data_IF_845443825010
#
_entry.id   IF_845443825010
#
_cell.length_a   1.000
_cell.length_b   1.000
_cell.length_c   1.000
_cell.angle_alpha   90.00
_cell.angle_beta   90.00
_cell.angle_gamma   90.00
#
_symmetry.space_group_name_H-M   'P 1'
#
loop_
_entity.id
_entity.type
_entity.pdbx_description
1 polymer ?
#
# COMPACT_ATOMS: atom_id res chain seq x y z
N UNK A 1 -11.71 20.23 15.84
CA UNK A 1 -10.37 19.16 15.43
C UNK A 1 -10.56 17.65 15.02
N UNK A 2 -11.02 16.94 16.17
CA UNK A 2 -11.26 15.24 16.07
C UNK A 2 -12.64 14.63 14.91
N UNK A 3 -13.33 16.13 15.23
CA UNK A 3 -14.54 15.91 14.11
C UNK A 3 -14.71 16.34 12.31
N UNK A 4 -13.24 17.30 12.70
CA UNK A 4 -12.89 17.82 11.03
C UNK A 4 -11.92 16.33 10.50
N UNK A 5 -10.92 15.77 11.83
CA UNK A 5 -10.02 14.70 11.09
C UNK A 5 -11.08 13.32 10.55
N UNK A 6 -12.48 13.33 11.27
CA UNK A 6 -13.03 12.05 10.82
C UNK A 6 -14.16 12.43 9.32
N UNK A 7 -14.26 13.40 9.31
CA UNK A 7 -14.51 13.98 8.10
C UNK A 7 -13.36 13.84 6.92
N UNK A 8 -12.14 14.52 7.00
CA UNK A 8 -11.50 14.05 6.53
C UNK A 8 -11.16 12.98 5.70
N UNK A 9 -10.93 11.66 6.81
CA UNK A 9 -10.96 10.44 6.52
C UNK A 9 -11.68 9.63 5.76
N UNK A 10 -12.99 10.12 6.26
CA UNK A 10 -14.35 9.28 5.35
C UNK A 10 -14.00 10.03 3.45
N UNK A 11 -13.59 11.25 3.90
CA UNK A 11 -13.13 11.74 1.99
C UNK A 11 -11.88 11.24 1.58
N UNK A 12 -11.41 10.97 2.33
CA UNK A 12 -9.94 10.47 1.64
C UNK A 12 -10.27 9.25 1.21
N UNK A 13 -10.96 8.06 2.08
CA UNK A 13 -11.58 6.69 2.19
C UNK A 13 -12.47 6.78 0.75
N UNK A 14 -13.10 7.77 0.87
CA UNK A 14 -13.68 8.00 -0.63
C UNK A 14 -12.96 7.98 -2.75
N UNK A 15 -12.01 9.34 -1.97
CA UNK A 15 -11.15 9.01 -2.92
C UNK A 15 -10.40 7.93 -3.23
N UNK A 16 -9.81 7.21 -2.24
CA UNK A 16 -9.17 5.97 -2.23
C UNK A 16 -10.13 5.19 -3.06
N UNK A 17 -11.47 4.68 -2.87
CA UNK A 17 -12.29 3.92 -2.90
C UNK A 17 -12.44 3.95 -5.12
N UNK A 18 -12.45 5.45 -5.31
CA UNK A 18 -12.93 6.01 -6.54
C UNK A 18 -11.60 5.21 -7.55
N UNK A 19 -10.05 5.90 -7.14
CA UNK A 19 -8.88 5.81 -7.65
C UNK A 19 -8.58 4.46 -7.71
N UNK A 20 -8.96 3.52 -6.62
CA UNK A 20 -8.51 1.92 -6.77
C UNK A 20 -9.68 1.21 -7.62
N UNK A 21 -10.77 1.98 -8.35
CA UNK A 21 -11.83 2.15 -9.06
C UNK A 21 -11.23 1.74 -10.40
N UNK A 22 -10.85 3.33 -10.43
CA UNK A 22 -10.39 3.86 -12.05
C UNK A 22 -9.06 3.02 -12.36
N UNK A 23 -8.47 2.15 -11.39
CA UNK A 23 -6.88 2.33 -11.38
C UNK A 23 -5.69 3.02 -11.76
N UNK A 24 -6.46 3.88 -10.96
CA UNK A 24 -5.49 5.48 -11.19
C UNK A 24 -4.28 5.27 -10.33
N UNK A 25 -3.13 4.82 -10.70
CA UNK A 25 -1.70 4.73 -9.81
C UNK A 25 -1.46 5.92 -9.15
N UNK A 26 -1.49 7.27 -9.57
CA UNK A 26 -0.78 8.33 -9.18
C UNK A 26 -1.46 8.53 -8.36
N UNK A 27 -2.72 8.88 -8.36
CA UNK A 27 -3.77 9.76 -7.40
C UNK A 27 -4.09 8.68 -6.25
N UNK A 28 -4.28 7.95 -6.59
CA UNK A 28 -4.20 6.59 -5.56
C UNK A 28 -3.41 6.42 -4.58
N UNK A 29 -2.24 6.98 -4.70
CA UNK A 29 -0.48 7.01 -3.87
C UNK A 29 -1.01 7.78 -3.16
N UNK A 30 -1.42 9.35 -4.43
CA UNK A 30 -1.04 10.58 -3.06
C UNK A 30 -2.45 10.11 -2.08
N UNK A 31 -3.66 9.77 -2.51
CA UNK A 31 -4.38 9.32 -1.45
C UNK A 31 -4.06 8.45 -0.38
N UNK A 32 -3.35 7.71 -0.84
CA UNK A 32 -2.78 6.82 0.71
C UNK A 32 -2.63 7.69 1.65
N UNK A 33 -1.02 8.82 0.83
CA UNK A 33 -0.34 9.05 2.01
C UNK A 33 -1.53 9.83 2.89
N UNK A 34 -2.36 10.66 1.89
CA UNK A 34 -3.60 11.18 3.12
C UNK A 34 -4.23 10.78 4.38
N UNK A 35 -4.53 9.84 3.57
CA UNK A 35 -5.14 8.50 4.28
C UNK A 35 -4.67 7.83 5.62
N UNK A 36 -3.16 7.79 5.28
CA UNK A 36 -2.25 7.35 6.41
C UNK A 36 -2.02 8.34 7.39
N UNK A 37 -1.97 9.43 6.86
CA UNK A 37 -1.42 10.78 8.00
C UNK A 37 -2.75 10.76 8.49
N UNK A 38 -3.75 10.72 8.18
CA UNK A 38 -4.83 10.67 8.90
C UNK A 38 -5.49 10.03 9.88
N UNK A 39 -5.03 8.36 9.77
CA UNK A 39 -5.00 7.10 10.69
C UNK A 39 -4.37 7.42 11.35
N UNK A 40 -2.94 7.76 11.42
CA UNK A 40 -1.82 7.54 12.23
C UNK A 40 -2.23 8.85 13.49
N UNK A 41 -3.12 10.00 12.58
CA UNK A 41 -3.36 11.01 13.90
C UNK A 41 -4.26 11.04 15.26
N UNK A 42 -5.14 9.75 14.69
CA UNK A 42 -5.78 9.13 15.73
C UNK A 42 -4.81 8.67 16.64
N UNK A 43 -5.29 9.07 17.84
CA UNK A 43 -5.01 8.04 19.25
C UNK A 43 -5.81 6.51 19.02
N UNK A 44 -6.76 7.03 18.96
CA UNK A 44 -7.58 5.78 18.96
C UNK A 44 -8.27 6.16 17.71
N UNK A 45 -9.12 5.11 16.73
CA UNK A 45 -9.91 5.55 16.06
C UNK A 45 -11.65 4.93 16.10
N UNK A 46 -12.15 6.04 16.17
CA UNK A 46 -14.17 5.51 17.12
C UNK A 46 -14.28 4.61 16.03
N UNK A 47 -15.15 4.12 17.27
CA UNK A 47 -16.05 2.50 16.56
C UNK A 47 -16.85 3.30 15.28
N UNK A 48 -17.20 3.92 15.12
CA UNK A 48 -17.85 4.69 13.51
C UNK A 48 -16.91 4.45 12.39
N UNK A 49 -15.73 4.84 12.65
CA UNK A 49 -14.69 5.00 11.76
C UNK A 49 -13.80 3.74 11.58
N UNK A 50 -13.82 3.00 11.96
CA UNK A 50 -13.19 1.42 12.19
C UNK A 50 -13.17 1.24 10.84
N UNK A 51 -14.64 0.67 10.42
CA UNK A 51 -15.06 0.41 8.76
C UNK A 51 -13.77 1.18 7.32
N UNK A 52 -14.16 2.54 7.91
CA UNK A 52 -13.42 3.49 6.92
C UNK A 52 -11.70 3.05 7.16
N UNK A 53 -11.22 3.50 8.25
CA UNK A 53 -9.69 2.72 8.51
C UNK A 53 -9.53 1.79 7.73
N UNK A 54 -10.20 0.77 8.31
CA UNK A 54 -9.65 -0.79 7.71
C UNK A 54 -10.36 -0.62 6.46
N UNK A 55 -11.32 -0.29 5.43
CA UNK A 55 -11.13 -0.60 3.69
C UNK A 55 -9.98 0.69 3.38
N UNK A 56 -9.45 1.40 4.16
CA UNK A 56 -8.44 2.60 3.72
C UNK A 56 -7.17 1.42 3.58
N UNK A 57 -6.87 0.78 4.76
CA UNK A 57 -5.75 0.10 5.02
C UNK A 57 -5.57 -1.13 3.88
N UNK A 58 -6.93 -1.86 4.37
CA UNK A 58 -7.66 -3.17 2.91
C UNK A 58 -6.85 -2.73 1.55
N UNK A 59 -7.08 -1.46 0.84
CA UNK A 59 -6.84 -1.20 -0.57
C UNK A 59 -5.81 -0.35 -0.80
N UNK A 60 -4.76 -0.20 0.40
CA UNK A 60 -3.64 0.12 0.12
C UNK A 60 -2.51 -0.88 0.27
N UNK A 61 -3.08 -2.21 0.73
CA UNK A 61 -1.80 -3.69 0.77
C UNK A 61 -2.58 -4.07 -0.60
N UNK A 62 -3.21 -3.92 -0.58
CA UNK A 62 -4.15 -4.70 -2.19
C UNK A 62 -3.41 -4.16 -3.13
N UNK A 63 -3.56 -2.85 -3.47
CA UNK A 63 -2.20 -2.65 -4.15
C UNK A 63 -0.77 -2.46 -4.49
N UNK A 64 -0.63 -2.60 -3.12
CA UNK A 64 0.68 -3.22 -3.25
C UNK A 64 1.12 -4.82 -3.19
N UNK A 65 -0.10 -5.41 -3.15
CA UNK A 65 -0.27 -6.82 -2.82
C UNK A 65 0.68 -7.93 -3.84
N UNK A 66 1.05 -7.16 -5.44
CA UNK A 66 1.93 -7.85 -6.30
C UNK A 66 3.59 -7.48 -6.11
N UNK A 67 3.68 -6.41 -4.91
CA UNK A 67 5.23 -5.72 -4.70
C UNK A 67 5.50 -7.06 -3.39
N UNK A 68 6.62 -7.69 -2.94
CA UNK A 68 6.64 -8.19 -2.08
C UNK A 68 8.30 -7.23 -1.30
N UNK A 69 7.83 -6.30 -1.36
CA UNK A 69 8.61 -5.87 -0.51
C UNK A 69 7.79 -6.05 1.28
N UNK A 70 8.42 -6.76 1.80
CA UNK A 70 8.28 -7.66 2.89
C UNK A 70 8.11 -6.44 4.11
N UNK A 71 7.90 -6.28 4.31
CA UNK A 71 7.48 -5.52 5.64
C UNK A 71 7.82 -6.56 7.38
N UNK A 72 8.72 -6.25 8.02
CA UNK A 72 9.13 -6.80 8.85
C UNK A 72 7.66 -6.77 10.06
N UNK A 73 7.24 -7.37 10.71
CA UNK A 73 5.99 -7.23 11.85
C UNK A 73 6.57 -8.36 12.37
N UNK A 74 7.43 -7.51 13.82
CA UNK A 74 7.60 -9.00 14.85
C UNK A 74 8.91 -9.95 14.82
N UNK A 75 9.66 -9.55 13.82
CA UNK A 75 10.66 -10.65 13.39
C UNK A 75 10.10 -11.32 12.50
N UNK A 76 8.27 -11.48 12.06
CA UNK A 76 8.04 -12.08 11.18
C UNK A 76 8.20 -11.20 9.87
N UNK A 77 8.00 -12.43 8.63
CA UNK A 77 8.05 -11.15 7.51
C UNK A 77 6.73 -11.53 6.97
N UNK A 78 6.25 -10.15 6.77
CA UNK A 78 4.61 -10.23 6.84
C UNK A 78 4.64 -9.62 5.27
N UNK A 79 3.59 -10.44 3.95
CA UNK A 79 3.63 -10.00 2.59
C UNK A 79 2.16 -8.75 3.11
N UNK A 80 2.25 -7.56 1.67
CA UNK A 80 1.41 -7.07 1.93
C UNK A 80 -0.39 -7.90 1.73
N UNK A 81 -0.17 -8.95 1.37
CA UNK A 81 -1.23 -9.41 0.96
C UNK A 81 -1.91 -10.16 2.48
N UNK A 82 -1.04 -10.73 3.10
CA UNK A 82 -1.58 -11.39 4.85
C UNK A 82 -1.42 -10.36 5.25
N UNK A 83 -1.03 -8.84 5.15
CA UNK A 83 -1.79 -7.98 5.97
C UNK A 83 -3.04 -7.21 5.16
N UNK A 84 -3.31 -7.41 4.53
CA UNK A 84 -4.49 -7.22 3.67
C UNK A 84 -5.88 -8.19 3.94
N UNK A 85 -5.23 -9.61 4.25
CA UNK A 85 -6.21 -10.44 4.99
C UNK A 85 -6.75 -10.19 6.71
N UNK A 86 -6.09 -9.63 7.22
CA UNK A 86 -6.36 -9.12 8.53
C UNK A 86 -6.86 -8.05 8.56
N UNK A 87 -6.88 -7.18 7.71
CA UNK A 87 -7.63 -5.91 7.74
C UNK A 87 -9.62 -6.12 7.13
N UNK A 88 -9.16 -7.22 6.19
CA UNK A 88 -10.39 -8.42 5.74
C UNK A 88 -11.08 -8.60 7.00
N UNK A 89 -10.19 -9.49 7.47
CA UNK A 89 -11.47 -9.47 8.75
C UNK A 89 -11.51 -9.27 9.80
N UNK A 90 -11.00 -8.03 9.92
CA UNK A 90 -11.82 -6.89 10.66
C UNK A 90 -13.13 -6.44 10.12
N UNK A 91 -13.01 -6.49 8.67
CA UNK A 91 -14.36 -5.88 7.88
C UNK A 91 -15.19 -6.80 7.74
N UNK A 92 -15.09 -8.09 8.12
CA UNK A 92 -15.97 -8.76 7.96
C UNK A 92 -16.65 -8.95 9.60
N UNK A 93 -16.10 -8.60 10.80
CA UNK A 93 -16.43 -8.62 11.87
C UNK A 93 -17.20 -7.24 12.16
N UNK A 94 -17.29 -6.20 10.82
CA UNK A 94 -17.82 -5.19 11.40
C UNK A 94 -19.57 -5.06 10.05
N UNK A 95 -19.38 -6.38 9.85
CA UNK A 95 -20.42 -6.58 8.31
C UNK A 95 -21.02 -7.98 8.82
N UNK A 96 -22.41 -8.03 8.89
CA UNK A 96 -22.67 -9.88 8.45
C UNK A 96 -23.24 -9.79 7.73
N UNK A 97 -24.01 -9.03 7.13
CA UNK A 97 -25.02 -8.86 5.53
C UNK A 97 -24.64 -9.60 4.13
N UNK A 98 -23.06 -9.77 4.09
CA UNK A 98 -22.66 -10.34 2.88
C UNK A 98 -21.66 -11.13 2.94
N UNK A 99 -21.74 -12.21 3.80
CA UNK A 99 -21.37 -13.39 3.95
C UNK A 99 -20.69 -14.30 2.56
N UNK A 100 -21.55 -14.00 1.26
CA UNK A 100 -21.22 -14.72 0.39
C UNK A 100 -20.09 -13.89 -0.71
N UNK A 101 -19.87 -12.41 -0.51
CA UNK A 101 -18.89 -11.82 -1.23
C UNK A 101 -17.76 -11.80 -0.07
N UNK A 102 -17.99 -12.01 1.19
CA UNK A 102 -16.97 -11.94 2.80
C UNK A 102 -16.56 -12.97 1.90
N UNK A 103 -16.53 -14.26 2.20
CA UNK A 103 -16.14 -15.60 1.77
C UNK A 103 -15.52 -15.34 0.68
N UNK A 104 -15.95 -15.22 -0.85
CA UNK A 104 -15.62 -15.24 -1.81
C UNK A 104 -14.21 -14.08 -2.21
N UNK A 105 -14.17 -12.98 -1.04
CA UNK A 105 -13.15 -11.74 -1.24
C UNK A 105 -11.97 -12.54 -0.25
N UNK A 106 -12.34 -13.20 0.59
CA UNK A 106 -11.73 -14.04 1.78
C UNK A 106 -10.67 -15.13 1.38
N UNK A 107 -11.22 -15.92 0.31
CA UNK A 107 -10.65 -16.84 -0.33
C UNK A 107 -9.43 -16.57 -1.64
N UNK A 108 -10.06 -15.67 -2.04
CA UNK A 108 -9.18 -15.21 -3.26
C UNK A 108 -8.01 -14.27 -2.48
N UNK A 109 -8.15 -13.53 -1.63
CA UNK A 109 -6.68 -12.88 -0.93
C UNK A 109 -5.87 -14.09 -0.65
N UNK A 110 -6.81 -15.24 0.28
CA UNK A 110 -5.70 -16.26 0.71
C UNK A 110 -4.93 -16.86 -0.35
N UNK A 111 -5.37 -17.31 -1.48
CA UNK A 111 -5.13 -18.01 -3.28
C UNK A 111 -3.93 -16.64 -3.69
N UNK A 112 -4.50 -15.46 -3.77
CA UNK A 112 -3.60 -14.72 -4.27
C UNK A 112 -2.25 -14.83 -3.38
N UNK A 113 -2.38 -14.79 -1.77
CA UNK A 113 -0.99 -14.83 -1.25
C UNK A 113 -0.16 -15.51 -1.38
N UNK A 114 -0.02 -17.37 -1.69
CA UNK A 114 0.18 -17.95 -2.31
C UNK A 114 0.30 -17.78 -3.72
N UNK A 115 -0.31 -17.05 -5.05
CA UNK A 115 -0.25 -17.31 -6.16
C UNK A 115 1.41 -16.20 -6.64
N UNK A 116 1.12 -15.18 -5.26
CA UNK A 116 2.56 -14.08 -5.82
C UNK A 116 3.70 -14.94 -5.57
N UNK A 117 3.68 -15.48 -4.16
CA UNK A 117 4.28 -16.18 -3.92
C UNK A 117 5.28 -17.20 -5.05
N UNK A 118 4.06 -18.18 -5.36
CA UNK A 118 5.01 -19.09 -6.50
C UNK A 118 5.57 -18.21 -7.62
N UNK A 119 4.79 -16.84 -8.75
CA UNK A 119 5.25 -16.08 -9.39
C UNK A 119 6.92 -15.90 -9.54
N UNK A 120 6.99 -15.18 -7.34
CA UNK A 120 8.47 -14.74 -7.31
C UNK A 120 9.14 -15.89 -7.19
N UNK A 121 8.90 -17.47 -7.64
CA UNK A 121 9.60 -18.67 -7.16
C UNK A 121 10.43 -18.85 -5.62
N UNK A 122 9.52 -18.20 -4.82
CA UNK A 122 9.69 -17.70 -3.50
C UNK A 122 9.04 -19.19 -2.41
N UNK A 123 9.60 -20.52 -3.31
CA UNK A 123 8.34 -21.62 -2.97
C UNK A 123 8.36 -22.48 -1.49
N UNK A 124 9.99 -21.69 -0.69
CA UNK A 124 9.30 -22.30 0.74
C UNK A 124 8.64 -21.32 1.88
N UNK A 125 9.18 -20.07 1.51
CA UNK A 125 8.13 -18.68 1.95
C UNK A 125 6.69 -19.05 1.33
N UNK A 126 6.20 -19.42 0.63
CA UNK A 126 5.08 -20.09 -0.13
C UNK A 126 4.68 -21.22 0.82
N UNK A 127 5.52 -22.21 1.59
CA UNK A 127 4.84 -23.33 2.19
C UNK A 127 4.79 -22.74 3.59
N UNK A 128 5.22 -21.84 4.06
CA UNK A 128 5.19 -21.02 4.88
C UNK A 128 4.35 -20.19 5.51
N UNK A 129 4.08 -19.42 4.41
CA UNK A 129 2.63 -19.00 4.56
C UNK A 129 1.61 -19.59 4.54
N UNK A 130 1.36 -20.84 3.76
CA UNK A 130 0.27 -21.13 3.46
C UNK A 130 -0.04 -22.08 4.98
N UNK A 131 1.06 -22.27 5.92
CA UNK A 131 0.91 -23.35 7.24
C UNK A 131 0.28 -21.94 8.17
N UNK A 132 1.08 -20.94 8.01
CA UNK A 132 0.14 -19.41 8.72
C UNK A 132 -0.74 -19.17 8.54
N UNK A 133 -1.72 -19.28 7.42
CA UNK A 133 -2.81 -19.37 6.52
C UNK A 133 -3.93 -19.94 6.98
N UNK A 134 -3.88 -21.29 7.26
CA UNK A 134 -4.44 -21.96 7.53
C UNK A 134 -4.56 -22.91 8.88
N UNK A 135 -4.11 -21.82 10.30
CA UNK A 135 -3.74 -22.78 11.46
C UNK A 135 -5.01 -23.13 12.00
N UNK A 136 -5.78 -24.41 12.34
CA UNK A 136 -6.43 -24.54 12.71
C UNK A 136 -7.59 -24.59 12.10
N UNK A 137 -7.76 -24.36 10.77
CA UNK A 137 -9.27 -24.55 9.70
C UNK A 137 -9.79 -25.47 9.53
N UNK A 138 -10.87 -26.29 9.98
CA UNK A 138 -11.04 -27.79 9.36
C UNK A 138 -11.42 -27.34 8.29
N UNK A 139 -12.38 -25.97 8.07
CA UNK A 139 -13.69 -25.52 6.79
C UNK A 139 -12.38 -25.36 5.83
N UNK A 140 -11.17 -24.93 5.90
CA UNK A 140 -10.64 -24.43 4.81
C UNK A 140 -9.16 -25.49 4.57
N UNK A 141 -9.61 -26.91 4.98
CA UNK A 141 -8.58 -27.92 4.83
C UNK A 141 -8.32 -28.21 3.11
N UNK A 142 -9.69 -28.20 2.28
CA UNK A 142 -9.60 -28.50 0.97
C UNK A 142 -8.90 -27.54 0.47
N UNK A 143 -8.92 -26.23 0.93
CA UNK A 143 -8.42 -25.45 -0.48
C UNK A 143 -7.01 -25.17 0.13
N UNK A 144 -6.59 -25.85 1.71
CA UNK A 144 -4.95 -25.86 1.66
C UNK A 144 -4.26 -27.17 1.70
N UNK A 145 -5.22 -28.37 0.99
CA UNK A 145 -4.60 -29.69 0.54
C UNK A 145 -4.22 -29.33 -1.32
N UNK A 146 -4.83 -28.71 -2.09
CA UNK A 146 -5.10 -27.84 -3.26
C UNK A 146 -3.55 -26.90 -3.21
N UNK A 147 -3.37 -25.51 -2.70
CA UNK A 147 -2.59 -25.01 -2.70
C UNK A 147 -1.70 -25.91 -2.04
N UNK A 148 -1.15 -26.99 -1.30
CA UNK A 148 0.22 -27.30 -1.08
C UNK A 148 0.66 -28.19 -1.86
N UNK A 149 -0.45 -28.75 -3.05
CA UNK A 149 -0.62 -29.28 -4.09
C UNK A 149 0.55 -29.07 -4.85
N UNK A 150 -0.22 -27.13 -5.39
CA UNK A 150 0.38 -26.40 -6.13
C UNK A 150 2.00 -25.91 -5.83
N UNK A 151 2.48 -25.55 -4.52
CA UNK A 151 3.23 -25.14 -4.21
C UNK A 151 4.34 -26.79 -4.55
N UNK A 152 3.97 -28.08 -4.59
CA UNK A 152 4.94 -29.06 -4.75
C UNK A 152 5.44 -28.90 -5.94
N UNK A 153 4.00 -28.50 -7.09
CA UNK A 153 4.55 -29.02 -8.66
C UNK A 153 5.21 -27.67 -8.94
N UNK A 154 5.78 -26.69 -8.01
CA UNK A 154 6.70 -25.20 -8.26
C UNK A 154 6.17 -24.87 -9.78
N UNK A 155 4.75 -24.82 -10.06
CA UNK A 155 3.92 -24.00 -11.57
C UNK A 155 3.71 -22.86 -11.16
N UNK A 156 3.57 -21.95 -11.33
CA UNK A 156 2.82 -20.64 -10.72
C UNK A 156 1.86 -20.80 -12.19
N UNK A 157 1.82 -21.52 -13.13
CA UNK A 157 0.52 -21.14 -14.09
C UNK A 157 -0.57 -22.41 -14.28
N UNK A 158 -0.68 -23.04 -12.84
CA UNK A 158 -1.49 -24.09 -13.05
C UNK A 158 -2.77 -23.35 -12.87
N UNK A 159 -3.84 -24.33 -13.40
CA UNK A 159 -5.08 -23.77 -13.93
C UNK A 159 -6.13 -23.07 -12.99
N UNK A 160 -6.17 -23.62 -11.40
CA UNK A 160 -6.20 -22.55 -9.75
C UNK A 160 -5.79 -21.64 -9.93
N UNK A 161 -4.40 -21.08 -10.12
CA UNK A 161 -4.07 -19.60 -9.94
C UNK A 161 -4.54 -18.83 -11.00
N UNK A 162 -4.45 -19.14 -11.84
CA UNK A 162 -5.01 -18.64 -13.56
C UNK A 162 -6.71 -18.07 -13.45
N UNK A 163 -7.65 -19.24 -12.46
CA UNK A 163 -9.42 -19.31 -12.61
C UNK A 163 -9.52 -17.92 -11.16
N UNK A 164 -8.44 -18.06 -10.33
CA UNK A 164 -8.49 -17.33 -8.98
C UNK A 164 -7.74 -15.87 -9.12
N UNK A 165 -7.58 -15.44 -10.35
CA UNK A 165 -6.58 -14.06 -10.56
C UNK A 165 -6.59 -13.24 -10.19
N UNK A 166 -5.60 -12.56 -9.68
CA UNK A 166 -5.72 -10.94 -8.81
C UNK A 166 -6.63 -9.92 -9.67
N UNK A 167 -6.67 -10.10 -11.04
CA UNK A 167 -8.27 -9.24 -11.61
C UNK A 167 -9.55 -9.44 -11.08
N UNK A 168 -9.19 -10.89 -10.85
CA UNK A 168 -10.95 -11.40 -10.47
C UNK A 168 -10.72 -10.32 -8.50
N UNK A 169 -9.73 -10.69 -8.09
CA UNK A 169 -10.21 -10.23 -6.54
C UNK A 169 -10.18 -8.82 -6.30
N UNK A 170 -9.86 -7.78 -7.35
CA UNK A 170 -9.99 -6.28 -7.80
C UNK A 170 -11.34 -6.44 -8.17
N UNK A 171 -11.84 -7.19 -9.00
CA UNK A 171 -12.75 -6.82 -9.59
C UNK A 171 -14.18 -7.35 -8.33
N UNK A 172 -14.12 -8.12 -7.18
CA UNK A 172 -14.49 -8.71 -6.35
C UNK A 172 -14.44 -7.66 -5.26
N UNK A 173 -13.32 -6.84 -4.65
CA UNK A 173 -12.88 -5.61 -4.01
C UNK A 173 -13.83 -4.67 -4.61
N UNK A 174 -13.72 -4.20 -6.02
CA UNK A 174 -14.66 -2.76 -6.68
C UNK A 174 -16.03 -3.32 -6.16
N UNK A 175 -16.78 -4.45 -6.55
CA UNK A 175 -18.51 -4.55 -5.91
C UNK A 175 -18.05 -4.42 -4.46
N UNK A 176 -17.37 -4.52 -3.73
CA UNK A 176 -17.71 -4.30 -2.29
C UNK A 176 -17.33 -3.14 -1.41
N UNK A 177 -16.73 -2.10 -2.44
CA UNK A 177 -16.55 -0.65 -2.44
C UNK A 177 -17.49 -0.09 -3.06
N UNK A 178 -18.40 -0.98 -4.07
CA UNK A 178 -19.54 -0.12 -4.53
C UNK A 178 -21.05 -0.10 -3.60
N UNK A 179 -20.93 -1.37 -2.22
CA UNK A 179 -21.80 -0.90 -1.72
C UNK A 179 -21.59 -0.69 -0.64
N UNK A 180 -20.16 -0.43 -0.18
CA UNK A 180 -19.33 0.56 1.22
C UNK A 180 -19.68 1.95 0.34
N UNK A 181 -19.37 2.65 -0.43
CA UNK A 181 -19.92 3.62 -0.80
C UNK A 181 -21.20 3.81 -1.15
N UNK A 182 -22.37 2.92 -1.69
CA UNK A 182 -23.71 3.19 -1.29
C UNK A 182 -24.02 3.39 0.03
N UNK A 183 -23.57 2.90 0.77
CA UNK A 183 -23.91 3.06 2.41
C UNK A 183 -23.29 4.40 2.91
N UNK A 184 -22.29 4.76 2.73
CA UNK A 184 -21.65 5.73 3.13
C UNK A 184 -21.92 7.35 2.30
N UNK A 185 -23.11 7.45 1.61
CA UNK A 185 -23.27 8.41 0.31
C UNK A 185 -23.62 9.90 0.80
N UNK A 186 -23.32 9.24 2.26
CA UNK A 186 -23.73 10.88 3.19
C UNK A 186 -22.34 11.99 3.78
N UNK A 187 -21.53 11.51 3.26
CA UNK A 187 -20.11 11.79 3.97
C UNK A 187 -20.54 13.60 3.34
N UNK A 188 -20.52 14.25 4.75
CA UNK A 188 -20.38 15.68 5.03
C UNK A 188 -19.87 16.58 4.18
N UNK A 189 -18.44 16.39 3.43
CA UNK A 189 -17.43 17.40 3.08
C UNK A 189 -17.69 16.81 1.46
N UNK A 190 -18.26 15.51 0.92
CA UNK A 190 -18.74 15.24 -0.59
C UNK A 190 -19.48 15.85 -1.09
N UNK A 191 -20.82 16.22 -0.41
CA UNK A 191 -22.33 17.02 0.08
C UNK A 191 -22.03 18.37 0.12
N UNK A 192 -21.27 19.10 0.71
CA UNK A 192 -20.82 20.56 0.83
C UNK A 192 -20.27 20.70 0.13
N UNK A 193 -19.12 20.07 -0.86
CA UNK A 193 -18.19 20.44 -2.15
C UNK A 193 -19.38 20.37 -3.31
N UNK A 194 -19.88 19.27 -3.45
CA UNK A 194 -20.91 19.09 -4.42
C UNK A 194 -22.01 20.09 -4.41
N UNK A 195 -22.46 20.84 -3.29
CA UNK A 195 -23.27 21.92 -3.44
C UNK A 195 -22.57 23.23 -3.51
N UNK A 196 -21.64 23.40 -3.07
CA UNK A 196 -20.84 24.46 -3.48
C UNK A 196 -20.03 24.31 -4.87
N UNK A 197 -19.99 23.54 -5.45
CA UNK A 197 -19.56 23.28 -6.96
C UNK A 197 -21.10 24.00 -7.89
N UNK A 198 -22.12 23.31 -7.47
CA UNK A 198 -23.32 23.68 -8.03
C UNK A 198 -23.90 25.47 -7.82
N UNK A 199 -23.88 25.77 -7.04
CA UNK A 199 -24.02 27.33 -6.58
C UNK A 199 -23.01 27.92 -7.61
N UNK A 200 -21.53 27.79 -7.67
CA UNK A 200 -20.78 28.88 -8.82
C UNK A 200 -20.99 28.74 -10.26
N UNK A 201 -21.77 27.88 -10.33
CA UNK A 201 -22.47 27.69 -11.79
C UNK A 201 -21.13 26.83 -12.62
N UNK A 202 -19.67 26.50 -11.77
CA UNK A 202 -18.82 25.42 -12.53
C UNK A 202 -19.30 24.43 -12.73
N UNK A 203 -19.82 24.19 -13.62
CA UNK A 203 -20.56 22.82 -14.63
C UNK A 203 -19.90 21.55 -13.80
N UNK A 204 -21.49 20.96 -13.68
CA UNK A 204 -21.22 19.38 -12.91
C UNK A 204 -20.26 18.92 -13.84
N UNK A 205 -18.83 18.46 -13.54
CA UNK A 205 -18.84 17.10 -14.72
C UNK A 205 -19.14 16.39 -14.04
N UNK A 206 -20.40 15.78 -14.74
CA UNK A 206 -21.11 14.56 -14.54
C UNK A 206 -20.54 13.46 -13.88
N UNK A 207 -20.43 13.13 -12.77
CA UNK A 207 -19.73 11.68 -12.02
C UNK A 207 -21.29 10.59 -12.36
N UNK A 208 -21.14 10.09 -13.84
CA UNK A 208 -21.56 9.64 -14.46
C UNK A 208 -20.96 8.86 -15.52
N UNK A 209 -20.80 7.66 -15.26
CA UNK A 209 -20.31 6.68 -16.87
C UNK A 209 -21.41 7.55 -17.86
N UNK A 210 -20.23 7.51 -18.94
CA UNK A 210 -20.19 7.34 -20.51
C UNK A 210 -19.35 6.96 -20.95
N UNK A 211 -19.26 5.81 -21.86
CA UNK A 211 -17.77 5.26 -22.29
C UNK A 211 -17.74 7.06 -23.52
N UNK A 212 -16.28 6.94 -23.34
CA UNK A 212 -15.43 7.79 -24.66
C UNK A 212 -16.01 6.94 -25.87
N UNK A 213 -16.40 7.34 -26.91
CA UNK A 213 -15.80 7.67 -28.69
C UNK A 213 -14.61 9.07 -28.46
N UNK A 214 -13.76 8.40 -28.85
CA UNK A 214 -12.60 9.30 -29.08
C UNK A 214 -12.96 10.82 -30.02
N UNK A 215 -12.51 11.79 -29.80
CA UNK A 215 -11.81 12.77 -30.69
C UNK A 215 -10.79 13.82 -30.42
N UNK A 216 -10.01 13.47 -30.88
CA UNK A 216 -8.74 14.54 -30.28
C UNK A 216 -9.37 16.34 -30.95
N UNK A 217 -8.16 16.75 -29.77
CA UNK A 217 -7.97 18.10 -30.28
C UNK A 217 -8.85 19.22 -29.21
N UNK A 218 -7.68 19.70 -28.03
CA UNK A 218 -7.45 20.84 -27.89
C UNK A 218 -6.50 21.12 -26.54
N UNK A 219 -5.60 21.77 -26.59
CA UNK A 219 -4.19 21.70 -25.87
C UNK A 219 -4.11 23.37 -25.50
N UNK A 220 -5.14 24.05 -24.17
CA UNK A 220 -5.21 25.00 -23.37
C UNK A 220 -5.87 23.94 -21.98
N UNK A 221 -5.15 24.08 -20.68
CA UNK A 221 -5.21 24.49 -19.35
C UNK A 221 -4.80 23.84 -18.80
N UNK A 222 -3.07 23.60 -18.64
CA UNK A 222 -2.42 23.01 -17.51
C UNK A 222 -2.29 24.20 -16.47
N UNK A 223 -2.39 25.22 -16.27
CA UNK A 223 -2.24 25.72 -15.28
C UNK A 223 -3.38 26.23 -14.25
N UNK A 224 -5.10 25.98 -14.23
CA UNK A 224 -5.57 26.02 -13.58
C UNK A 224 -5.48 24.94 -12.66
N UNK A 225 -5.28 23.64 -12.83
CA UNK A 225 -4.80 22.19 -11.84
C UNK A 225 -3.77 22.44 -10.80
N UNK A 226 -3.22 23.75 -10.71
CA UNK A 226 -1.70 23.73 -10.20
C UNK A 226 -2.30 24.30 -8.85
N UNK A 227 -3.07 25.05 -9.18
CA UNK A 227 -3.61 26.49 -7.55
C UNK A 227 -4.51 26.10 -6.61
N UNK A 228 -5.46 24.70 -7.09
CA UNK A 228 -5.94 24.27 -5.68
C UNK A 228 -5.43 23.38 -4.53
N UNK A 229 -4.22 22.95 -5.03
CA UNK A 229 -3.11 21.73 -4.44
C UNK A 229 -2.35 22.80 -3.37
N UNK A 230 -1.89 24.04 -3.32
CA UNK A 230 -1.21 24.74 -2.52
C UNK A 230 -1.74 25.19 -1.55
N UNK A 231 -3.32 24.91 -1.35
CA UNK A 231 -3.98 25.17 0.29
C UNK A 231 -3.97 23.96 1.07
N UNK A 232 -3.96 23.34 1.00
CA UNK A 232 -3.52 21.81 1.75
C UNK A 232 -2.24 22.23 2.34
N UNK A 233 -1.15 22.32 2.03
CA UNK A 233 -0.17 22.16 2.48
C UNK A 233 0.18 23.36 3.45
N UNK A 234 -0.49 24.45 3.70
CA UNK A 234 0.00 25.30 4.90
C UNK A 234 -0.34 25.23 5.90
N UNK A 235 -1.40 24.36 6.37
CA UNK A 235 -1.77 24.02 7.90
C UNK A 235 -0.40 23.36 8.63
N UNK A 236 0.93 23.22 8.19
CA UNK A 236 1.82 22.66 9.10
C UNK A 236 2.40 23.51 10.01
N UNK A 237 1.97 24.48 10.42
CA UNK A 237 3.28 25.85 11.52
C UNK A 237 1.79 26.04 12.63
N UNK A 238 2.42 25.50 13.67
CA UNK A 238 1.36 25.97 14.61
C UNK A 238 1.24 24.50 15.38
N UNK A 239 1.44 24.06 16.69
CA UNK A 239 2.19 24.23 17.93
C UNK A 239 2.74 23.13 18.33
N UNK A 240 4.06 22.84 19.04
CA UNK A 240 4.30 21.81 19.99
C UNK A 240 4.43 22.57 21.43
N UNK A 241 4.08 21.27 21.83
CA UNK A 241 5.25 21.13 23.77
C UNK A 241 4.39 19.48 24.11
N UNK A 242 5.25 19.01 24.55
CA UNK A 242 6.05 18.04 25.77
C UNK A 242 4.56 17.08 26.56
N UNK A 243 4.69 16.05 26.90
CA UNK A 243 5.12 14.70 27.85
C UNK A 243 3.86 14.77 28.95
N UNK A 244 3.42 13.63 29.49
CA UNK A 244 3.88 12.32 30.25
C UNK A 244 2.87 11.50 30.12
N UNK A 245 3.04 10.27 30.69
CA UNK A 245 2.63 9.41 31.58
C UNK A 245 1.31 8.58 31.00
N UNK A 246 1.16 7.20 31.20
CA UNK A 246 0.83 6.42 31.76
C UNK A 246 -0.03 5.22 31.01
N UNK A 247 0.38 3.99 30.97
CA UNK A 247 -0.02 2.56 30.99
C UNK A 247 -1.58 2.31 30.21
N UNK A 248 -1.18 1.54 29.15
CA UNK A 248 -1.40 0.72 28.29
C UNK A 248 -2.70 0.18 28.86
N UNK A 249 -3.96 0.02 27.80
CA UNK A 249 -3.28 -1.33 26.91
C UNK A 249 -2.95 -1.06 25.43
N UNK A 250 -2.13 -0.73 25.29
CA UNK A 250 -1.14 -0.73 23.67
C UNK A 250 -0.40 -1.74 23.56
N UNK A 251 -1.05 -2.70 22.68
CA UNK A 251 0.11 -3.48 22.17
C UNK A 251 -0.53 -3.90 20.43
N UNK A 252 -1.06 -3.06 19.45
CA UNK A 252 -2.19 -3.70 18.76
C UNK A 252 -1.77 -2.31 17.67
N UNK A 253 -1.78 -1.21 18.39
CA UNK A 253 -1.47 0.32 17.59
C UNK A 253 0.14 0.34 17.23
N UNK A 254 0.77 -0.16 18.08
CA UNK A 254 2.39 0.45 18.14
C UNK A 254 3.03 0.09 16.97
N UNK A 255 2.71 -1.28 16.34
CA UNK A 255 3.82 -1.63 15.62
C UNK A 255 4.05 -0.60 14.07
N UNK A 256 3.29 0.55 13.75
CA UNK A 256 3.21 1.17 12.66
C UNK A 256 4.07 2.29 12.74
N UNK A 257 5.03 2.85 14.09
CA UNK A 257 5.81 4.13 14.63
C UNK A 257 6.91 3.48 13.68
N UNK A 258 7.50 2.42 13.31
CA UNK A 258 8.69 2.18 13.85
C UNK A 258 9.85 2.83 12.18
N UNK A 259 8.79 3.64 10.88
CA UNK A 259 9.52 3.71 9.56
C UNK A 259 8.97 5.21 9.06
N UNK A 260 9.50 6.18 10.07
CA UNK A 260 9.67 7.45 10.09
C UNK A 260 11.11 7.74 10.57
N UNK A 261 12.38 7.55 9.61
CA UNK A 261 13.37 8.35 9.86
C UNK A 261 14.00 8.49 8.45
N UNK A 262 14.44 9.67 7.72
CA UNK A 262 14.67 10.16 6.61
C UNK A 262 14.42 10.70 5.14
N UNK A 263 13.21 11.64 5.62
CA UNK A 263 12.94 11.81 3.80
C UNK A 263 13.24 13.73 4.67
N UNK A 264 14.73 14.00 3.98
CA UNK A 264 14.97 15.63 3.72
C UNK A 264 15.16 15.94 1.94
N UNK A 265 14.25 16.14 1.62
CA UNK A 265 14.52 16.75 -0.12
C UNK A 265 15.35 16.19 -0.76
N UNK A 266 14.31 15.49 -2.01
CA UNK A 266 14.36 16.02 -2.77
C UNK A 266 13.49 16.17 -4.38
N UNK A 267 13.40 16.97 -5.23
CA UNK A 267 12.43 17.25 -5.81
C UNK A 267 12.35 16.51 -7.58
N UNK A 268 11.49 15.48 -7.69
CA UNK A 268 11.25 14.74 -8.98
C UNK A 268 11.26 15.82 -10.23
N UNK A 269 12.78 15.63 -10.72
CA UNK A 269 12.72 16.79 -12.48
C UNK A 269 12.65 15.29 -13.02
N UNK A 270 11.43 15.06 -13.97
CA UNK A 270 12.09 14.47 -14.83
C UNK A 270 13.23 14.99 -16.15
N UNK A 271 14.40 14.90 -16.22
CA UNK A 271 14.62 14.65 -17.56
C UNK A 271 16.25 13.49 -17.40
N UNK A 272 15.45 12.76 -18.59
CA UNK A 272 17.35 11.88 -19.13
C UNK A 272 18.41 12.61 -19.63
N UNK A 273 19.25 12.60 -18.45
CA UNK A 273 20.54 12.87 -18.51
C UNK A 273 21.75 11.79 -17.48
N UNK A 274 22.58 10.69 -17.98
CA UNK A 274 23.07 10.24 -17.10
C UNK A 274 23.99 10.94 -16.17
N UNK A 275 23.73 11.43 -15.03
CA UNK A 275 24.63 12.03 -14.21
C UNK A 275 25.45 10.90 -13.18
N UNK A 276 26.38 10.95 -13.20
CA UNK A 276 27.02 10.02 -12.09
C UNK A 276 26.48 10.33 -10.53
N UNK A 277 25.60 9.75 -10.29
CA UNK A 277 25.49 9.52 -8.81
C UNK A 277 26.56 8.86 -7.80
N UNK A 278 26.89 9.93 -6.89
CA UNK A 278 27.71 10.41 -6.30
C UNK A 278 27.54 9.49 -5.10
N UNK A 279 28.92 8.30 -4.68
CA UNK A 279 29.06 7.57 -3.38
C UNK A 279 28.44 8.49 -1.80
N UNK A 280 27.46 8.14 -0.88
CA UNK A 280 27.32 8.64 -0.08
C UNK A 280 28.40 8.10 0.59
N UNK A 281 28.61 8.75 2.13
CA UNK A 281 29.04 7.83 3.56
C UNK A 281 28.67 6.74 3.83
N UNK A 282 27.40 6.88 4.38
CA UNK A 282 26.28 5.71 4.36
C UNK A 282 26.77 4.71 3.34
N UNK A 283 26.60 4.81 2.54
CA UNK A 283 26.69 3.43 1.49
C UNK A 283 28.24 3.29 1.01
N UNK A 284 29.38 3.69 1.21
CA UNK A 284 30.73 3.42 1.45
C UNK A 284 30.81 2.81 3.02
N UNK A 285 29.98 3.26 3.96
CA UNK A 285 29.83 2.16 5.36
C UNK A 285 29.26 1.05 5.01
N UNK A 286 28.06 0.61 4.54
CA UNK A 286 27.74 -0.67 4.63
C UNK A 286 28.42 -1.52 3.51
N UNK A 287 28.68 -0.60 2.44
CA UNK A 287 29.74 -1.82 1.59
C UNK A 287 31.06 -2.35 2.24
N UNK A 288 31.49 -1.15 2.85
CA UNK A 288 33.18 -1.51 3.83
C UNK A 288 32.53 -2.86 5.24
N UNK A 289 31.45 -2.72 5.44
CA UNK A 289 30.42 -4.16 6.23
C UNK A 289 30.16 -5.53 6.09
N UNK A 290 29.43 -4.76 4.55
CA UNK A 290 28.96 -6.11 3.58
C UNK A 290 30.59 -7.00 2.96
N UNK A 291 31.53 -6.25 2.80
CA UNK A 291 32.75 -7.01 2.58
C UNK A 291 33.24 -7.33 4.01
N UNK A 292 33.45 -7.20 4.95
CA UNK A 292 33.65 -7.34 6.38
C UNK A 292 33.02 -8.84 6.42
N UNK A 293 31.85 -8.84 6.46
CA UNK A 293 30.53 -10.06 6.95
C UNK A 293 30.68 -10.95 5.60
N UNK A 294 30.76 -10.59 4.12
CA UNK A 294 30.20 -11.14 3.20
C UNK A 294 31.91 -12.19 2.55
N UNK A 295 32.77 -10.89 2.59
CA UNK A 295 34.21 -11.24 1.63
C UNK A 295 33.75 -10.68 0.47
N UNK A 296 35.15 -9.73 0.15
CA UNK A 296 35.21 -9.29 -1.28
C UNK A 296 35.13 -10.45 -2.07
N UNK A 297 34.08 -9.82 -3.55
CA UNK A 297 33.39 -10.64 -4.61
C UNK A 297 31.70 -10.71 -4.14
N UNK A 298 31.40 -10.93 -2.92
CA UNK A 298 30.33 -11.43 -3.07
C UNK A 298 29.01 -10.18 -2.74
N UNK A 299 29.05 -9.60 -4.07
CA UNK A 299 28.51 -7.88 -4.60
C UNK A 299 26.75 -8.28 -4.60
N UNK A 300 26.60 -9.33 -5.14
CA UNK A 300 25.03 -9.65 -5.17
C UNK A 300 24.44 -9.96 -3.90
N UNK A 301 25.50 -10.21 -2.84
CA UNK A 301 25.24 -10.85 -1.80
C UNK A 301 25.16 -9.23 -0.89
N UNK A 302 26.24 -8.74 -1.06
CA UNK A 302 26.37 -7.13 -0.25
C UNK A 302 24.96 -6.63 -0.62
N UNK A 303 24.63 -6.51 -1.92
CA UNK A 303 23.51 -5.64 -2.08
C UNK A 303 22.19 -5.85 -1.73
N UNK A 304 22.11 -7.08 -1.41
CA UNK A 304 21.00 -7.37 -1.11
C UNK A 304 20.79 -7.67 0.99
N UNK A 305 22.12 -7.28 1.64
CA UNK A 305 22.14 -7.26 2.52
C UNK A 305 22.29 -5.72 3.05
N UNK A 306 22.22 -4.52 2.15
CA UNK A 306 23.09 -3.20 2.49
C UNK A 306 21.67 -2.61 1.53
N UNK A 307 21.69 -1.01 1.77
CA UNK A 307 20.96 0.03 1.68
C UNK A 307 21.79 0.85 0.65
N UNK A 308 21.70 0.28 -0.47
CA UNK A 308 22.54 1.15 -1.77
C UNK A 308 21.43 1.63 -2.88
N UNK A 309 20.53 2.33 -2.52
CA UNK A 309 19.93 3.83 -3.11
C UNK A 309 19.94 3.61 -4.84
N UNK A 310 19.64 2.32 -5.03
CA UNK A 310 19.18 1.82 -6.91
C UNK A 310 20.31 1.66 -7.08
N UNK A 311 22.23 1.14 -6.58
CA UNK A 311 22.68 1.21 -7.07
C UNK A 311 23.24 -0.61 -7.48
N UNK A 312 23.83 -0.82 -8.13
CA UNK A 312 23.81 -2.24 -8.94
C UNK A 312 25.12 -3.54 -8.23
N UNK A 313 25.17 -4.21 -8.04
CA UNK A 313 26.37 -5.14 -8.07
C UNK A 313 27.75 -4.69 -8.54
N UNK A 314 27.51 -4.54 -9.91
CA UNK A 314 28.87 -4.00 -10.88
C UNK A 314 28.78 -2.69 -9.81
N UNK A 315 28.12 -1.54 -9.88
CA UNK A 315 29.12 -0.27 -9.20
C UNK A 315 29.45 -0.42 -7.64
N UNK A 316 28.90 -1.22 -7.29
CA UNK A 316 29.20 -1.69 -5.65
C UNK A 316 31.50 -2.35 -5.63
N UNK A 317 30.93 -3.28 -7.05
CA UNK A 317 32.69 -3.61 -7.05
C UNK A 317 33.32 -2.45 -7.57
N UNK A 318 33.07 -2.03 -8.53
CA UNK A 318 33.93 -0.34 -8.94
C UNK A 318 33.81 0.36 -7.56
N UNK A 319 33.26 0.62 -6.83
CA UNK A 319 33.35 1.54 -5.70
C UNK A 319 34.71 1.28 -4.97
N UNK A 320 34.02 0.05 -4.68
CA UNK A 320 35.15 -1.10 -3.83
C UNK A 320 36.67 -0.76 -4.47
N UNK A 321 36.80 -1.08 -5.03
CA UNK A 321 38.27 -0.55 -6.42
C UNK A 321 38.62 0.74 -5.68
N UNK A 322 38.33 1.65 -5.86
CA UNK A 322 38.52 2.55 -5.05
C UNK A 322 38.61 3.52 -3.77
N UNK A 323 37.81 2.49 -2.70
CA UNK A 323 38.14 2.62 -1.48
C UNK A 323 39.28 1.81 -0.71
N UNK A 324 39.53 0.66 -2.23
CA UNK A 324 40.63 -0.05 -1.34
C UNK A 324 42.04 0.59 -2.03
N UNK A 325 42.11 1.39 -2.95
CA UNK A 325 43.16 2.45 -3.54
C UNK A 325 43.47 3.77 -2.16
N UNK A 326 42.39 4.18 -1.45
CA UNK A 326 42.19 4.92 -0.89
C UNK A 326 42.56 4.36 0.54
N UNK A 327 43.40 3.81 0.69
CA UNK A 327 43.84 2.83 2.00
C UNK A 327 45.22 3.45 2.57
#
# INVERSE_FOLDING_TARGET
>A
EAVAAEWMLEFACSCLCRHFAEQSGAEFWRWRDVAQALINGFSQIPQHQKKTAYLCQLLIRIAQGKSLVLQFENEQKISPLESALSFWTLLEREEIKLAKLHEDIRRLIQIQIVAVHMEKRYFKEAAEVLERLFTDSESDKPLRVKLATVIKTKDPHVPLLQSFSYSLLISKVKSYIELFMKENETNFLIQEATKHVASKGLGATTLQNRAVKVNENDKSDLKTKKRFVLSIILLRGVLGQKLATSTLPIFFFLICLSNMHNVEKNEISLACSRRRQRWTYEEDRELKLGVKEFGVGNWAKILVHGNFNNRTSVMLKDRWRTLSKMK
#
